data_IF_136298162944
#
_entry.id   IF_136298162944
#
_cell.length_a   1.000
_cell.length_b   1.000
_cell.length_c   1.000
_cell.angle_alpha   90.00
_cell.angle_beta   90.00
_cell.angle_gamma   90.00
#
_symmetry.space_group_name_H-M   'P 1'
#
loop_
_entity.id
_entity.type
_entity.pdbx_description
1 polymer ?
#
# COMPACT_ATOMS: atom_id res chain seq x y z
N UNK A 1 12.99 14.23 -16.65
CA UNK A 1 11.97 15.20 -16.17
C UNK A 1 10.25 13.96 -16.07
N UNK A 2 9.88 13.91 -17.20
CA UNK A 2 8.92 12.76 -17.01
C UNK A 2 8.58 11.26 -15.85
N UNK A 3 10.12 10.94 -16.29
CA UNK A 3 10.71 9.54 -15.22
C UNK A 3 10.52 9.74 -13.82
N UNK A 4 11.09 11.36 -13.72
CA UNK A 4 11.06 11.90 -12.43
C UNK A 4 9.60 11.83 -11.80
N UNK A 5 8.71 12.58 -12.42
CA UNK A 5 7.94 12.94 -11.69
C UNK A 5 7.13 11.29 -11.88
N UNK A 6 7.22 10.44 -12.63
CA UNK A 6 6.63 8.96 -11.87
C UNK A 6 7.19 8.57 -11.24
N UNK A 7 8.55 8.57 -11.09
CA UNK A 7 9.15 7.77 -9.56
C UNK A 7 8.44 8.54 -8.23
N UNK A 8 8.41 9.67 -8.45
CA UNK A 8 7.73 10.66 -7.24
C UNK A 8 6.53 10.00 -7.08
N UNK A 9 5.78 9.74 -8.12
CA UNK A 9 3.78 9.63 -7.92
C UNK A 9 4.00 8.03 -7.46
N UNK A 10 4.88 7.29 -7.93
CA UNK A 10 4.96 5.69 -7.01
C UNK A 10 5.55 5.99 -5.73
N UNK A 11 6.18 6.74 -5.01
CA UNK A 11 6.70 6.76 -3.94
C UNK A 11 5.70 7.65 -2.88
N UNK A 12 4.87 8.37 -4.03
CA UNK A 12 3.65 8.98 -2.78
C UNK A 12 2.66 7.92 -2.74
N UNK A 13 2.05 7.52 -3.76
CA UNK A 13 1.48 5.87 -4.08
C UNK A 13 1.58 4.77 -3.05
N UNK A 14 3.03 4.45 -2.96
CA UNK A 14 3.17 3.96 -2.14
C UNK A 14 3.34 4.33 0.08
N UNK A 15 3.77 5.41 -0.53
CA UNK A 15 3.56 6.00 1.16
C UNK A 15 2.40 6.37 1.62
N UNK A 16 1.26 6.82 0.62
CA UNK A 16 -0.10 6.54 1.41
C UNK A 16 -0.80 4.96 1.81
N UNK A 17 -0.30 3.93 0.79
CA UNK A 17 -0.89 2.38 1.19
C UNK A 17 -0.23 2.12 2.41
N UNK A 18 1.08 2.13 2.47
CA UNK A 18 1.97 1.81 3.91
C UNK A 18 1.32 2.29 4.90
N UNK A 19 1.05 3.84 5.06
CA UNK A 19 0.51 4.51 6.12
C UNK A 19 -1.13 3.81 6.18
N UNK A 20 -1.99 3.87 5.26
CA UNK A 20 -2.69 2.77 5.65
C UNK A 20 -3.14 1.43 6.02
N UNK A 21 -2.41 0.91 5.71
CA UNK A 21 -1.82 -0.60 6.39
C UNK A 21 -1.28 -0.72 7.96
N UNK A 22 -0.61 0.13 7.96
CA UNK A 22 -0.21 0.69 8.93
C UNK A 22 -1.32 1.04 10.17
N UNK A 23 -2.13 2.31 10.12
CA UNK A 23 -3.21 2.42 10.40
C UNK A 23 -4.56 1.40 11.07
N UNK A 24 -4.94 0.13 9.68
CA UNK A 24 -5.31 -0.93 9.99
C UNK A 24 -4.45 -2.05 10.86
N UNK A 25 -3.77 -1.91 10.54
CA UNK A 25 -2.82 -2.94 11.84
C UNK A 25 -3.26 -2.95 13.39
N UNK A 26 -3.74 -1.58 13.52
CA UNK A 26 -4.18 -1.39 14.83
C UNK A 26 -5.30 -1.48 14.74
N UNK A 27 -6.30 -1.62 14.11
CA UNK A 27 -8.30 -1.41 14.15
C UNK A 27 -8.01 -3.08 14.24
N UNK A 28 -8.65 -3.28 15.52
CA UNK A 28 -9.28 -5.28 15.77
C UNK A 28 -10.01 -5.54 14.85
N UNK A 29 -11.03 -5.56 13.87
CA UNK A 29 -11.55 -5.85 12.54
C UNK A 29 -10.52 -6.52 11.54
N UNK A 30 -9.81 -4.58 11.07
CA UNK A 30 -9.09 -5.12 9.52
C UNK A 30 -7.98 -6.02 9.92
N UNK A 31 -7.05 -5.61 11.22
CA UNK A 31 -5.96 -6.39 11.37
C UNK A 31 -5.62 -7.69 11.30
N UNK A 32 -6.56 -8.24 10.89
CA UNK A 32 -7.33 -10.12 11.30
C UNK A 32 -8.34 -10.35 9.90
N UNK A 33 -7.95 -9.03 8.88
CA UNK A 33 -8.88 -9.35 7.81
C UNK A 33 -8.48 -9.78 6.76
N UNK A 34 -8.58 -10.68 5.77
CA UNK A 34 -8.35 -11.62 4.69
C UNK A 34 -8.07 -10.54 3.69
N UNK A 35 -9.06 -9.22 3.12
CA UNK A 35 -8.97 -7.65 2.29
C UNK A 35 -7.55 -7.35 2.79
N UNK A 36 -7.46 -7.16 3.55
CA UNK A 36 -6.11 -5.99 4.35
C UNK A 36 -5.23 -7.44 4.30
N UNK A 37 -5.04 -8.32 4.58
CA UNK A 37 -3.48 -9.14 4.05
C UNK A 37 -3.48 -9.17 2.92
N UNK A 38 -4.09 -9.52 1.98
CA UNK A 38 -4.34 -9.65 0.73
C UNK A 38 -3.59 -8.08 -0.06
N UNK A 39 -4.09 -7.17 0.10
CA UNK A 39 -3.19 -6.16 -0.19
C UNK A 39 -1.98 -5.72 0.31
N UNK A 40 -1.93 -6.07 1.46
CA UNK A 40 -0.52 -5.87 2.07
C UNK A 40 0.46 -6.15 1.65
N UNK A 41 0.22 -7.87 1.05
CA UNK A 41 1.54 -8.89 0.35
C UNK A 41 1.56 -8.64 -1.21
N UNK A 42 0.76 -7.55 -1.79
CA UNK A 42 0.55 -7.70 -3.06
C UNK A 42 1.43 -5.96 -3.30
N UNK A 43 1.42 -4.75 -2.20
CA UNK A 43 2.07 -3.83 -1.68
C UNK A 43 3.36 -3.92 -1.53
N UNK A 44 3.70 -4.78 -0.60
CA UNK A 44 4.97 -5.48 -0.39
C UNK A 44 5.39 -6.04 -1.48
N UNK A 45 4.88 -6.97 -2.36
CA UNK A 45 5.58 -7.31 -3.56
C UNK A 45 6.13 -6.45 -4.20
N UNK A 46 5.36 -5.37 -4.63
CA UNK A 46 5.35 -4.34 -5.85
C UNK A 46 5.93 -3.28 -5.11
N UNK A 47 6.74 -3.11 -3.76
CA UNK A 47 7.40 -1.81 -3.58
C UNK A 47 9.07 -3.09 -3.59
N UNK A 48 8.92 -3.94 -3.25
CA UNK A 48 10.28 -4.67 -3.68
C UNK A 48 10.78 -5.08 -4.97
N UNK A 49 9.42 -5.08 -5.55
CA UNK A 49 10.09 -4.58 -7.40
C UNK A 49 10.29 -3.37 -7.93
N UNK A 50 9.48 -2.07 -7.28
CA UNK A 50 10.04 -1.27 -7.93
C UNK A 50 11.33 -0.18 -6.84
N UNK A 51 11.63 -0.94 -5.68
CA UNK A 51 12.86 -0.69 -5.08
C UNK A 51 14.27 -1.39 -5.58
N UNK A 52 13.60 -2.61 -6.48
CA UNK A 52 14.83 -3.17 -7.06
C UNK A 52 15.23 -2.00 -8.32
N UNK A 53 14.30 -1.59 -9.15
CA UNK A 53 14.71 -0.69 -10.00
C UNK A 53 14.31 0.63 -10.26
N UNK A 54 14.36 1.47 -9.24
CA UNK A 54 14.44 2.76 -9.15
C UNK A 54 15.52 3.41 -8.60
N UNK A 55 16.01 4.21 -9.70
CA UNK A 55 17.05 4.90 -9.29
C UNK A 55 16.63 6.30 -8.70
N UNK A 56 17.00 6.52 -8.01
CA UNK A 56 16.49 7.48 -6.77
C UNK A 56 17.50 8.58 -6.65
N UNK A 57 18.96 8.72 -7.31
CA UNK A 57 20.07 9.65 -7.67
C UNK A 57 19.25 11.13 -7.63
N UNK A 58 18.15 11.50 -8.88
CA UNK A 58 17.75 12.36 -9.42
C UNK A 58 16.52 13.08 -8.60
N UNK A 59 15.97 11.94 -7.71
CA UNK A 59 14.98 12.31 -7.23
C UNK A 59 15.06 13.34 -5.82
N UNK A 60 13.96 14.29 -5.56
CA UNK A 60 14.33 15.44 -4.52
C UNK A 60 14.16 14.63 -2.97
N UNK A 61 15.80 14.80 -2.27
CA UNK A 61 15.09 14.69 -0.97
C UNK A 61 14.49 14.22 -0.33
N UNK A 62 13.09 14.86 -0.07
CA UNK A 62 12.07 14.83 0.40
C UNK A 62 11.12 13.47 0.43
N UNK A 63 11.04 12.80 -0.91
CA UNK A 63 11.23 11.87 -1.51
C UNK A 63 11.78 10.82 -1.57
N UNK A 64 12.98 10.49 -1.54
CA UNK A 64 14.39 9.46 -0.69
C UNK A 64 13.80 9.65 0.62
N UNK A 65 13.57 10.84 1.48
CA UNK A 65 12.96 9.85 2.97
C UNK A 65 11.91 9.64 2.67
N UNK A 66 10.42 9.80 2.16
CA UNK A 66 9.15 9.39 2.23
C UNK A 66 9.87 7.93 1.37
N UNK A 67 10.11 7.41 0.63
CA UNK A 67 11.01 6.16 0.10
C UNK A 67 11.06 5.40 1.00
N UNK A 68 12.64 5.85 2.21
CA UNK A 68 12.88 5.01 3.32
C UNK A 68 11.84 4.97 4.37
N UNK A 69 10.50 5.82 4.67
CA UNK A 69 9.86 5.98 5.84
C UNK A 69 8.62 4.86 4.66
N UNK A 70 8.28 4.46 3.66
CA UNK A 70 7.97 2.85 2.93
C UNK A 70 8.52 1.93 3.80
N UNK A 71 10.06 1.89 3.28
CA UNK A 71 11.09 0.55 3.68
C UNK A 71 10.37 0.42 5.07
N UNK A 72 10.50 1.86 5.93
CA UNK A 72 10.51 1.45 7.56
C UNK A 72 9.15 0.92 8.11
N UNK A 73 8.00 1.39 7.58
CA UNK A 73 6.63 0.88 7.63
C UNK A 73 6.86 -0.48 7.09
N UNK A 74 6.70 -0.90 5.94
CA UNK A 74 5.95 -2.12 5.64
C UNK A 74 7.01 -3.25 6.03
N UNK A 75 8.19 -3.12 6.61
CA UNK A 75 9.36 -4.00 7.62
C UNK A 75 8.68 -4.09 8.58
N UNK A 76 7.74 -3.24 9.31
CA UNK A 76 6.80 -3.36 10.46
C UNK A 76 5.45 -3.97 10.42
N UNK A 77 4.72 -4.63 9.39
CA UNK A 77 3.53 -4.72 9.04
C UNK A 77 3.59 -6.15 9.56
N UNK A 78 2.46 -6.53 10.25
CA UNK A 78 2.62 -7.60 10.60
C UNK A 78 1.04 -8.53 9.89
N UNK A 79 0.75 -9.57 9.27
CA UNK A 79 0.28 -10.04 8.09
C UNK A 79 -0.28 -11.40 9.62
N UNK A 80 -1.92 -11.24 9.14
CA UNK A 80 -2.72 -12.14 10.25
C UNK A 80 -2.02 -13.95 9.71
N UNK A 81 -2.02 -14.59 10.31
CA UNK A 81 -1.69 -16.66 9.93
C UNK A 81 -3.06 -16.83 9.68
N UNK A 82 -4.38 -16.61 10.16
CA UNK A 82 -5.51 -17.19 10.10
C UNK A 82 -6.48 -15.87 9.30
N UNK A 83 -6.41 -15.24 8.52
CA UNK A 83 -7.09 -14.17 8.14
C UNK A 83 -8.89 -14.50 8.18
N UNK A 84 -9.54 -13.28 8.48
CA UNK A 84 -10.46 -13.79 8.80
C UNK A 84 -11.47 -12.65 6.87
N UNK A 85 -12.13 -13.49 7.04
CA UNK A 85 -13.61 -12.68 5.56
C UNK A 85 -14.57 -12.01 6.65
N UNK A 86 -13.63 -10.86 7.45
CA UNK A 86 -14.60 -9.95 8.16
C UNK A 86 -16.36 -9.38 7.97
N UNK A 87 -15.86 -9.21 6.11
CA UNK A 87 -17.67 -8.77 5.89
C UNK A 87 -18.35 -10.23 5.58
N UNK A 88 -17.60 -11.23 5.00
CA UNK A 88 -18.42 -12.31 4.90
C UNK A 88 -19.11 -12.76 6.22
N UNK A 89 -18.53 -12.67 7.35
CA UNK A 89 -19.19 -12.66 8.83
C UNK A 89 -19.44 -12.21 9.55
N UNK A 90 -20.07 -10.81 8.88
CA UNK A 90 -20.68 -9.61 9.26
C UNK A 90 -20.18 -8.84 10.40
N UNK A 91 -19.12 -8.74 10.42
CA UNK A 91 -17.94 -8.22 11.38
C UNK A 91 -17.41 -6.77 10.99
N UNK A 92 -17.68 -6.28 9.59
CA UNK A 92 -17.47 -5.27 8.72
C UNK A 92 -18.56 -4.41 8.94
N UNK A 93 -18.87 -3.47 9.18
CA UNK A 93 -19.82 -2.53 9.67
C UNK A 93 -19.51 -0.73 8.46
N UNK A 94 -18.61 -1.37 7.51
CA UNK A 94 -18.67 -0.44 6.35
C UNK A 94 -19.80 -0.42 5.44
N UNK A 95 -19.98 0.69 4.81
CA UNK A 95 -21.06 0.77 4.29
C UNK A 95 -20.93 -0.56 3.39
N UNK A 96 -22.53 -0.68 2.56
CA UNK A 96 -22.31 -1.81 1.40
C UNK A 96 -21.76 -1.99 0.34
N UNK A 97 -20.97 -2.74 -0.23
CA UNK A 97 -19.76 -2.87 -0.95
C UNK A 97 -18.30 -2.19 -0.62
N UNK A 98 -18.37 -1.17 -0.06
CA UNK A 98 -17.19 -0.28 0.23
C UNK A 98 -16.17 -1.31 1.35
N UNK A 99 -15.07 -1.42 0.46
CA UNK A 99 -13.51 -2.03 1.59
C UNK A 99 -12.88 -0.92 1.09
N UNK A 100 -12.89 -0.28 2.60
CA UNK A 100 -11.63 0.90 2.25
C UNK A 100 -10.09 1.07 1.74
N UNK A 101 -9.85 -0.37 2.35
CA UNK A 101 -8.59 -1.03 2.06
C UNK A 101 -8.51 -1.18 0.69
N UNK A 102 -9.33 -1.83 -0.03
CA UNK A 102 -9.45 -2.03 -1.45
C UNK A 102 -10.04 -0.47 -2.32
N UNK A 103 -10.70 0.17 -2.05
CA UNK A 103 -10.54 1.41 -2.58
C UNK A 103 -9.50 2.08 -2.83
N UNK A 104 -8.84 2.55 -1.67
CA UNK A 104 -7.53 2.40 -1.72
C UNK A 104 -6.12 2.14 -2.90
N UNK A 105 -6.55 0.78 -2.76
CA UNK A 105 -5.83 -0.39 -3.44
C UNK A 105 -6.28 -0.24 -5.22
N UNK A 106 -7.39 0.12 -5.45
CA UNK A 106 -7.86 0.85 -6.83
C UNK A 106 -7.39 1.93 -6.88
N UNK A 107 -7.09 2.89 -6.61
CA UNK A 107 -6.60 3.95 -6.62
C UNK A 107 -5.23 4.34 -6.43
N UNK A 108 -4.41 3.21 -5.64
CA UNK A 108 -2.77 2.79 -6.16
C UNK A 108 -2.66 2.50 -7.51
N UNK A 109 -3.44 1.31 -7.92
CA UNK A 109 -3.07 0.62 -8.86
C UNK A 109 -3.18 1.91 -10.19
N UNK A 110 -4.19 2.13 -10.58
CA UNK A 110 -4.41 3.92 -11.32
C UNK A 110 -2.96 4.79 -11.27
N UNK A 111 -2.62 5.14 -9.98
CA UNK A 111 -1.62 6.11 -9.54
C UNK A 111 0.37 5.21 -10.08
N UNK A 112 0.14 3.95 -10.45
CA UNK A 112 1.22 3.14 -10.47
C UNK A 112 1.40 2.73 -12.26
N UNK A 113 0.12 2.39 -12.41
CA UNK A 113 -0.11 1.51 -14.19
C UNK A 113 -0.22 2.39 -14.84
N UNK A 114 -0.85 4.04 -15.05
CA UNK A 114 -0.68 5.05 -16.01
C UNK A 114 0.55 5.30 -17.11
N UNK A 115 1.38 4.02 -16.83
CA UNK A 115 3.26 4.50 -18.11
C UNK A 115 3.48 2.74 -18.69
N UNK A 116 2.35 2.05 -19.39
CA UNK A 116 2.42 0.76 -20.58
C UNK A 116 1.80 1.12 -21.82
N UNK A 117 1.99 2.39 -21.99
CA UNK A 117 1.55 3.13 -23.84
C UNK A 117 3.17 3.98 -24.30
#
# INVERSE_FOLDING_TARGET
>A
MEREKLTINKIRAFYFMSGLLKLQQEDPRCSVCKSRKEVAEEIMERFNEFKAGVNLDPIPEIFKKKFQDVEDILSKIKLPEKPIPQRKEGNCHFPDKECLVKECFEVFEDLVEEDED
#
